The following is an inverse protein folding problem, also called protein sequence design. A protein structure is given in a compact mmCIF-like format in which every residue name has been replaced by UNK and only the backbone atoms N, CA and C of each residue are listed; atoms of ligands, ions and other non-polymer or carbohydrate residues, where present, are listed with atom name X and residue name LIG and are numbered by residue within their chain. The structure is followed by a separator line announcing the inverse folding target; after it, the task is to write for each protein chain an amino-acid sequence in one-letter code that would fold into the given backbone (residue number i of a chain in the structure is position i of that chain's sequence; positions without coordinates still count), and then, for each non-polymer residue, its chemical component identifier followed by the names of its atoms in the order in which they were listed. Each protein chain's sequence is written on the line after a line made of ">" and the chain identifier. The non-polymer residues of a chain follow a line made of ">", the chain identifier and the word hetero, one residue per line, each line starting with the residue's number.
data_IF_454962700603
#
_entry.id   IF_454962700603
#
_cell.length_a   1.000
_cell.length_b   1.000
_cell.length_c   1.000
_cell.angle_alpha   90.00
_cell.angle_beta   90.00
_cell.angle_gamma   90.00
#
_symmetry.space_group_name_H-M   'P 1'
#
loop_
_entity.id
_entity.type
_entity.pdbx_description
1 polymer ?
#
# COMPACT_ATOMS: atom_id res chain seq x y z
N UNK A 1 -14.72 8.13 7.35
CA UNK A 1 -15.88 8.94 6.61
C UNK A 1 -16.95 8.38 5.87
N UNK A 2 -16.55 8.14 4.52
CA UNK A 2 -17.46 7.23 3.68
C UNK A 2 -18.11 5.88 4.11
N UNK A 3 -17.27 5.35 4.59
CA UNK A 3 -18.21 4.11 4.83
C UNK A 3 -18.72 3.80 6.17
N UNK A 4 -17.96 5.12 6.97
CA UNK A 4 -19.39 5.44 8.26
C UNK A 4 -20.57 5.88 7.69
N UNK A 5 -20.46 6.70 7.12
CA UNK A 5 -21.90 7.32 6.04
C UNK A 5 -22.38 6.47 5.83
N UNK A 6 -21.89 5.76 5.10
CA UNK A 6 -22.58 4.46 4.09
C UNK A 6 -23.48 3.47 5.00
N UNK A 7 -22.90 2.89 6.19
CA UNK A 7 -23.42 2.13 7.45
C UNK A 7 -24.72 2.95 7.73
N UNK A 8 -24.42 3.90 8.32
CA UNK A 8 -25.95 5.09 8.76
C UNK A 8 -26.68 5.46 8.08
N UNK A 9 -26.19 5.59 6.25
CA UNK A 9 -27.86 5.17 5.31
C UNK A 9 -28.22 4.29 5.29
N UNK A 10 -27.51 3.00 5.09
CA UNK A 10 -28.08 2.00 4.69
C UNK A 10 -28.50 0.80 5.83
N UNK A 11 -28.03 1.54 6.75
CA UNK A 11 -28.09 0.09 8.61
C UNK A 11 -27.11 -1.17 8.18
N UNK A 12 -26.18 -1.31 7.12
CA UNK A 12 -26.01 -2.71 7.00
C UNK A 12 -24.50 -1.96 7.71
N UNK A 13 -24.08 -2.93 8.53
CA UNK A 13 -22.55 -2.56 9.34
C UNK A 13 -21.51 -3.72 9.05
N UNK A 14 -22.01 -4.39 7.64
CA UNK A 14 -20.43 -5.39 7.10
C UNK A 14 -19.52 -4.21 6.37
N UNK A 15 -20.07 -2.95 5.89
CA UNK A 15 -18.98 -1.99 5.23
C UNK A 15 -17.85 -1.63 6.36
N UNK A 16 -16.79 -2.07 6.06
CA UNK A 16 -15.51 -1.98 6.61
C UNK A 16 -14.78 -1.00 5.19
N UNK A 17 -13.65 -0.31 6.05
CA UNK A 17 -12.85 0.50 5.59
C UNK A 17 -11.32 -0.11 6.61
N UNK A 18 -10.67 -0.42 5.22
CA UNK A 18 -9.28 -1.45 5.49
C UNK A 18 -8.20 -0.43 5.64
N UNK A 19 -7.38 0.39 6.23
CA UNK A 19 -6.20 1.03 6.19
C UNK A 19 -5.02 -0.05 5.83
N UNK A 20 -3.97 0.57 4.95
CA UNK A 20 -3.29 -0.28 4.37
C UNK A 20 -1.99 0.06 4.43
N UNK A 21 -0.47 0.17 4.97
CA UNK A 21 0.50 0.89 5.22
C UNK A 21 1.28 -0.16 3.92
N UNK A 22 2.02 0.00 3.27
CA UNK A 22 2.91 0.34 2.77
C UNK A 22 4.75 0.34 2.60
N UNK A 23 5.30 0.10 3.45
CA UNK A 23 6.43 0.53 3.61
C UNK A 23 7.47 -0.22 2.59
N UNK A 24 8.60 0.22 2.21
CA UNK A 24 9.70 -0.21 1.67
C UNK A 24 10.45 -0.39 2.27
N UNK A 25 10.78 -1.76 3.23
CA UNK A 25 11.82 -2.17 4.08
C UNK A 25 11.39 -1.54 5.46
N UNK A 26 11.81 -0.53 6.72
CA UNK A 26 11.88 0.23 7.24
C UNK A 26 11.14 1.77 7.23
N UNK A 27 10.36 2.11 7.42
CA UNK A 27 9.70 3.29 7.60
C UNK A 27 10.86 4.46 8.19
N UNK A 28 11.05 5.65 7.59
CA UNK A 28 11.47 6.76 8.46
C UNK A 28 10.87 7.19 8.88
N UNK A 29 10.17 7.31 8.41
CA UNK A 29 8.26 8.41 8.89
C UNK A 29 7.05 7.80 9.50
N UNK A 30 7.66 6.59 9.81
CA UNK A 30 6.66 5.55 10.98
C UNK A 30 5.93 6.72 11.48
N UNK A 31 6.29 7.80 12.39
CA UNK A 31 5.04 8.64 13.48
C UNK A 31 4.14 9.39 12.73
N UNK A 32 4.12 9.61 11.29
CA UNK A 32 3.13 10.75 10.39
C UNK A 32 2.28 9.01 10.16
N UNK A 33 3.12 8.15 9.66
CA UNK A 33 1.73 7.40 8.81
C UNK A 33 1.11 6.77 10.04
N UNK A 34 1.62 6.51 11.40
CA UNK A 34 0.52 6.25 12.74
C UNK A 34 -0.51 8.08 13.46
N UNK A 35 0.28 8.42 13.48
CA UNK A 35 -0.64 9.72 13.44
C UNK A 35 -1.34 9.99 12.28
N UNK A 36 -1.29 9.84 11.02
CA UNK A 36 -2.72 9.53 9.53
C UNK A 36 -3.82 8.46 10.54
N UNK A 37 -2.89 7.25 10.66
CA UNK A 37 -3.98 6.13 11.07
C UNK A 37 -4.88 6.46 12.06
N UNK A 38 -4.11 7.02 13.38
CA UNK A 38 -5.28 7.52 14.44
C UNK A 38 -6.29 8.35 14.33
N UNK A 39 -5.96 9.95 13.05
CA UNK A 39 -7.18 10.60 12.26
C UNK A 39 -8.03 9.73 11.64
N UNK A 40 -7.15 8.57 10.54
CA UNK A 40 -8.21 7.90 9.87
C UNK A 40 -9.43 6.70 10.54
N UNK A 41 -8.82 6.25 11.54
CA UNK A 41 -10.09 5.82 12.32
C UNK A 41 -10.84 4.46 11.86
N UNK A 42 -9.85 3.68 10.77
CA UNK A 42 -9.87 2.32 9.92
C UNK A 42 -10.85 1.24 10.87
N UNK A 43 -11.64 0.68 10.16
CA UNK A 43 -12.05 -1.07 10.66
C UNK A 43 -10.97 -1.96 10.81
N UNK A 44 -10.29 -1.59 9.87
CA UNK A 44 -9.11 -2.87 10.20
C UNK A 44 -7.78 -2.37 9.58
N UNK A 45 -6.60 -2.40 10.28
CA UNK A 45 -5.32 -2.05 9.79
C UNK A 45 -4.58 -3.26 9.17
N UNK A 46 -3.86 -2.85 7.94
CA UNK A 46 -2.86 -3.93 7.60
C UNK A 46 -1.35 -3.46 7.35
N UNK A 47 -0.39 -4.17 7.11
CA UNK A 47 1.01 -3.16 7.24
C UNK A 47 1.82 -4.55 5.77
N UNK A 48 2.09 -4.22 5.14
CA UNK A 48 2.59 -5.34 3.86
C UNK A 48 3.75 -4.42 3.29
N UNK A 49 5.04 -5.26 3.81
CA UNK A 49 6.40 -4.30 3.24
C UNK A 49 6.54 -4.93 1.78
N UNK A 50 6.39 -4.32 1.26
CA UNK A 50 6.83 -4.53 -0.11
C UNK A 50 8.47 -4.29 -0.41
N UNK A 51 8.84 -4.19 0.17
CA UNK A 51 10.67 -4.46 0.20
C UNK A 51 11.22 -5.73 -0.37
N UNK A 52 10.29 -6.90 -0.23
CA UNK A 52 10.88 -7.91 -0.79
C UNK A 52 10.62 -8.31 -2.12
N UNK A 53 9.40 -8.01 -2.31
CA UNK A 53 8.63 -8.32 -3.97
C UNK A 53 9.25 -7.25 -4.85
N UNK A 54 9.41 -5.98 -4.39
CA UNK A 54 10.44 -4.57 -5.29
C UNK A 54 12.08 -5.47 -5.40
N UNK A 55 12.60 -5.52 -4.65
CA UNK A 55 14.05 -6.37 -4.74
C UNK A 55 13.93 -7.07 -5.77
N UNK A 56 13.17 -8.15 -5.32
CA UNK A 56 12.68 -9.68 -6.61
C UNK A 56 12.57 -9.60 -7.65
N UNK A 57 11.65 -8.44 -7.79
CA UNK A 57 11.56 -8.16 -9.85
C UNK A 57 12.37 -6.82 -10.25
N UNK A 58 13.56 -6.19 -8.89
CA UNK A 58 14.70 -5.46 -9.87
C UNK A 58 15.66 -6.52 -10.23
N UNK A 59 16.12 -7.36 -9.71
CA UNK A 59 17.04 -8.61 -9.88
C UNK A 59 16.78 -8.66 -11.15
N UNK A 60 15.46 -9.15 -11.40
CA UNK A 60 14.97 -10.31 -12.94
C UNK A 60 15.03 -8.65 -13.64
N UNK A 61 15.80 -7.29 -13.75
CA UNK A 61 15.37 -6.63 -14.85
C UNK A 61 16.60 -6.69 -15.40
N UNK A 62 17.29 -7.33 -16.04
CA UNK A 62 18.51 -6.59 -17.09
C UNK A 62 18.47 -5.76 -17.24
N UNK A 63 17.40 -4.66 -17.82
CA UNK A 63 17.39 -3.61 -18.11
C UNK A 63 17.98 -2.37 -17.14
N UNK A 64 17.82 -2.98 -15.74
CA UNK A 64 18.48 -2.07 -14.81
C UNK A 64 20.12 -2.14 -15.03
N UNK A 65 20.81 -2.81 -15.20
CA UNK A 65 22.23 -3.20 -15.35
C UNK A 65 22.82 -1.94 -16.11
N UNK A 66 23.67 -1.28 -15.71
CA UNK A 66 24.51 -0.73 -16.26
C UNK A 66 24.18 1.25 -16.41
N UNK A 67 22.85 0.95 -15.87
CA UNK A 67 22.31 2.73 -15.87
C UNK A 67 23.05 3.26 -14.34
N UNK A 68 23.19 4.73 -14.72
CA UNK A 68 23.24 5.76 -13.86
C UNK A 68 22.15 5.88 -12.19
N UNK A 69 23.04 5.10 -11.03
CA UNK A 69 22.31 5.62 -9.95
C UNK A 69 20.89 5.71 -10.12
N UNK A 70 21.00 7.53 -10.41
CA UNK A 70 19.54 8.20 -10.47
C UNK A 70 18.66 7.66 -11.24
N UNK A 71 19.01 7.38 -12.71
CA UNK A 71 17.70 6.75 -13.40
C UNK A 71 17.25 5.20 -12.97
N UNK A 72 18.29 4.56 -12.37
CA UNK A 72 17.78 3.04 -11.50
C UNK A 72 17.08 3.38 -10.37
N UNK A 73 17.76 4.47 -9.65
CA UNK A 73 16.53 4.93 -8.89
C UNK A 73 14.92 5.12 -8.81
N UNK A 74 14.81 6.04 -9.96
CA UNK A 74 13.65 6.18 -10.72
C UNK A 74 12.69 5.45 -10.74
N UNK A 75 13.87 4.32 -11.53
CA UNK A 75 12.62 2.89 -12.35
C UNK A 75 12.50 2.26 -11.12
N UNK A 76 12.89 1.97 -9.91
CA UNK A 76 12.86 1.63 -8.97
C UNK A 76 12.02 1.97 -7.97
N UNK A 77 11.70 3.18 -8.16
CA UNK A 77 10.46 4.68 -7.52
C UNK A 77 9.32 3.78 -8.52
N UNK A 78 9.29 4.13 -9.38
CA UNK A 78 8.09 3.87 -10.64
C UNK A 78 7.73 1.63 -9.98
N UNK A 79 8.36 0.96 -9.71
CA UNK A 79 8.58 -0.46 -8.80
C UNK A 79 7.94 -0.65 -8.14
N UNK A 80 8.43 0.50 -6.78
CA UNK A 80 7.69 0.48 -5.70
C UNK A 80 5.99 0.99 -5.58
N UNK A 81 5.95 2.05 -6.64
CA UNK A 81 4.78 2.45 -6.53
C UNK A 81 3.26 0.87 -7.31
N UNK A 82 4.04 0.88 -8.41
CA UNK A 82 2.91 -0.57 -9.06
C UNK A 82 2.58 -1.70 -7.84
N UNK A 83 3.90 -1.75 -7.17
CA UNK A 83 3.62 -2.86 -6.34
C UNK A 83 2.93 -2.40 -5.33
N UNK A 84 2.64 -1.37 -4.81
CA UNK A 84 1.97 -0.39 -3.71
C UNK A 84 0.52 -1.11 -4.04
N UNK A 85 0.25 -0.68 -5.75
CA UNK A 85 -1.52 -1.15 -6.14
C UNK A 85 -1.68 -2.24 -6.28
N UNK A 86 -0.34 -3.30 -6.30
CA UNK A 86 -0.65 -4.99 -6.39
C UNK A 86 -1.60 -5.30 -4.92
N UNK A 87 -0.83 -5.06 -3.74
CA UNK A 87 -0.99 -5.16 -2.51
C UNK A 87 -2.44 -4.70 -2.42
N UNK A 88 -2.77 -3.58 -2.45
CA UNK A 88 -4.28 -2.89 -2.44
C UNK A 88 -5.26 -3.76 -2.91
N UNK A 89 -4.86 -4.04 -4.42
CA UNK A 89 -5.97 -4.90 -5.30
C UNK A 89 -6.18 -6.47 -4.70
N UNK A 90 -5.27 -6.80 -3.89
CA UNK A 90 -4.65 -8.06 -3.48
C UNK A 90 -5.66 -8.17 -2.23
N UNK A 91 -5.52 -7.38 -1.34
CA UNK A 91 -6.76 -6.99 -0.18
C UNK A 91 -8.19 -7.06 -0.73
N UNK A 92 -8.14 -5.84 -1.46
CA UNK A 92 -9.99 -5.74 -2.17
C UNK A 92 -9.85 -7.15 -2.28
N UNK A 93 -9.16 -8.07 -3.42
CA UNK A 93 -10.12 -9.00 -3.81
C UNK A 93 -10.31 -9.93 -2.65
N UNK A 94 -9.09 -10.11 -1.95
CA UNK A 94 -9.28 -11.72 -1.36
C UNK A 94 -10.57 -10.77 -0.04
N UNK A 95 -11.37 -9.44 0.06
CA UNK A 95 -12.52 -8.81 0.65
C UNK A 95 -13.36 -8.57 0.27
N UNK A 96 -13.77 -8.75 -1.24
CA UNK A 96 -14.80 -8.77 -2.22
C UNK A 96 -14.95 -7.04 -2.41
N UNK A 97 -13.46 -6.32 -1.85
CA UNK A 97 -13.66 -4.67 -1.77
C UNK A 97 -13.30 -4.02 -2.70
N UNK A 98 -13.20 -2.83 -2.98
CA UNK A 98 -12.59 -1.80 -3.99
C UNK A 98 -11.41 -1.12 -3.23
N UNK A 99 -10.63 -0.69 -4.41
CA UNK A 99 -9.48 0.58 -3.95
C UNK A 99 -9.81 1.82 -4.71
#
# INVERSE_FOLDING_TARGET
>A
RAVEQLREQTGDQAYRFIAVRLPYQVQQDEADAQASLATIRADEEQTVNIGPSVKALAEQLEALEGLEPAKSDFVIGNIKARIRMVAQYAIAGARGGLV
#
